data_IF_871853115319
#
_entry.id   IF_871853115319
#
_cell.length_a   1.000
_cell.length_b   1.000
_cell.length_c   1.000
_cell.angle_alpha   90.00
_cell.angle_beta   90.00
_cell.angle_gamma   90.00
#
_symmetry.space_group_name_H-M   'P 1'
#
loop_
_entity.id
_entity.type
_entity.pdbx_description
1 polymer ?
#
# COMPACT_ATOMS: atom_id res chain seq x y z
N UNK A 1 -19.48 1.42 -14.26
CA UNK A 1 -18.67 0.66 -14.33
C UNK A 1 -17.34 1.81 -14.60
N UNK A 2 -16.76 1.57 -13.39
CA UNK A 2 -15.19 2.47 -13.22
C UNK A 2 -14.29 2.50 -14.59
N UNK A 3 -14.08 3.18 -14.61
CA UNK A 3 -13.16 3.33 -16.04
C UNK A 3 -11.25 3.25 -15.73
N UNK A 4 -10.80 2.38 -16.77
CA UNK A 4 -9.77 2.07 -16.42
C UNK A 4 -8.36 3.32 -15.79
N UNK A 5 -9.01 4.23 -16.20
CA UNK A 5 -7.94 6.05 -15.70
C UNK A 5 -8.34 5.82 -13.98
N UNK A 6 -9.59 5.44 -13.79
CA UNK A 6 -9.78 5.55 -12.04
C UNK A 6 -9.19 4.64 -11.28
N UNK A 7 -9.57 3.54 -12.17
CA UNK A 7 -8.66 2.52 -11.19
C UNK A 7 -6.88 2.43 -11.44
N UNK A 8 -6.74 3.06 -12.50
CA UNK A 8 -5.42 3.70 -12.76
C UNK A 8 -4.38 4.42 -11.52
N UNK A 9 -5.85 5.07 -11.33
CA UNK A 9 -5.76 6.81 -10.12
C UNK A 9 -5.40 6.07 -9.29
N UNK A 10 -6.23 4.79 -8.26
CA UNK A 10 -6.74 4.68 -7.38
C UNK A 10 -5.10 3.50 -7.27
N UNK A 11 -5.06 2.83 -8.26
CA UNK A 11 -3.66 2.13 -7.68
C UNK A 11 -2.41 2.61 -7.29
N UNK A 12 -2.56 4.27 -8.33
CA UNK A 12 -0.96 4.70 -7.99
C UNK A 12 -1.54 5.45 -6.45
N UNK A 13 -2.26 6.00 -5.82
CA UNK A 13 -2.43 6.31 -4.94
C UNK A 13 -2.21 5.68 -3.81
N UNK A 14 -2.85 4.18 -4.30
CA UNK A 14 -2.89 3.22 -2.77
C UNK A 14 -1.33 2.99 -2.59
N UNK A 15 -0.53 2.94 -3.73
CA UNK A 15 1.19 2.52 -3.75
C UNK A 15 1.68 3.65 -2.67
N UNK A 16 1.48 4.98 -3.33
CA UNK A 16 2.24 5.78 -2.37
C UNK A 16 1.75 6.02 -1.11
N UNK A 17 0.33 5.32 -0.78
CA UNK A 17 0.24 5.78 0.43
C UNK A 17 0.68 4.31 0.87
N UNK A 18 0.93 3.05 0.86
CA UNK A 18 1.70 2.26 0.80
C UNK A 18 3.56 2.29 0.63
N UNK A 19 3.93 2.84 0.58
CA UNK A 19 5.22 3.62 0.11
C UNK A 19 5.14 4.22 1.71
N UNK A 20 4.26 5.35 1.94
CA UNK A 20 4.10 6.11 3.48
C UNK A 20 4.27 5.12 4.71
N UNK A 21 3.42 4.51 4.42
CA UNK A 21 3.03 3.23 5.64
C UNK A 21 4.25 2.38 5.82
N UNK A 22 5.26 2.17 4.88
CA UNK A 22 6.43 1.55 4.95
C UNK A 22 7.81 2.27 5.82
N UNK A 23 8.04 3.32 5.05
CA UNK A 23 8.29 4.28 5.52
C UNK A 23 8.58 4.55 7.19
N UNK A 24 7.39 5.16 7.38
CA UNK A 24 6.45 4.71 9.17
C UNK A 24 7.25 3.42 9.76
N UNK A 25 6.61 2.76 9.32
CA UNK A 25 7.12 1.39 10.18
C UNK A 25 8.87 1.24 10.09
N UNK A 26 9.16 1.46 9.38
CA UNK A 26 11.05 1.16 9.02
C UNK A 26 11.31 2.71 10.52
N UNK A 27 10.58 3.18 10.30
CA UNK A 27 10.84 4.76 11.28
C UNK A 27 10.69 4.36 12.65
N UNK A 28 9.50 3.10 12.66
CA UNK A 28 9.33 2.81 14.07
C UNK A 28 9.97 1.85 14.73
N UNK A 29 10.47 0.76 13.98
CA UNK A 29 11.89 0.02 14.29
C UNK A 29 13.36 0.79 14.41
N UNK A 30 13.76 2.30 13.91
CA UNK A 30 14.43 2.88 14.16
C UNK A 30 14.38 3.25 15.28
N UNK A 31 13.46 3.50 16.03
CA UNK A 31 13.19 4.50 17.30
C UNK A 31 12.92 3.31 18.44
N UNK A 32 13.27 2.27 17.68
CA UNK A 32 12.67 0.82 19.13
C UNK A 32 11.20 0.58 19.14
N UNK A 33 9.86 1.20 18.28
CA UNK A 33 9.06 0.88 18.99
C UNK A 33 8.19 0.04 18.05
N UNK A 34 8.56 -1.61 18.41
CA UNK A 34 8.38 -2.24 17.78
C UNK A 34 6.97 -3.09 17.74
N UNK A 35 5.81 -2.69 18.51
CA UNK A 35 4.40 -3.14 18.80
C UNK A 35 4.01 -1.66 17.61
N UNK A 36 4.52 -0.81 17.13
CA UNK A 36 4.18 0.04 16.38
C UNK A 36 4.80 -0.58 15.01
N UNK A 37 5.98 -0.86 15.07
CA UNK A 37 6.53 -1.40 13.48
C UNK A 37 5.89 -2.56 13.17
N UNK A 38 5.44 -3.66 14.26
CA UNK A 38 4.84 -4.63 13.47
C UNK A 38 2.80 -4.35 13.06
N UNK A 39 2.41 -3.28 13.58
CA UNK A 39 1.09 -3.44 13.21
C UNK A 39 1.17 -2.75 11.92
N UNK A 40 2.39 -1.72 11.43
CA UNK A 40 2.55 -1.10 10.19
C UNK A 40 2.91 -2.28 9.19
N UNK A 41 3.53 -2.98 9.75
CA UNK A 41 4.01 -3.63 8.59
C UNK A 41 2.65 -4.86 8.15
N UNK A 42 2.14 -5.11 9.09
CA UNK A 42 0.50 -5.98 9.10
C UNK A 42 -0.18 -4.77 7.68
N UNK A 43 -0.13 -3.31 8.05
CA UNK A 43 -0.92 -2.07 7.01
C UNK A 43 0.05 -2.85 5.88
N UNK A 44 1.01 -2.56 5.72
CA UNK A 44 2.05 -2.38 4.31
C UNK A 44 1.27 -4.27 3.64
N UNK A 45 1.32 -4.67 4.38
CA UNK A 45 1.06 -6.25 3.78
C UNK A 45 -0.64 -5.82 2.89
N UNK A 46 -1.05 -5.78 3.99
CA UNK A 46 -2.49 -5.53 3.37
C UNK A 46 -2.85 -4.70 2.16
N UNK A 47 -2.46 -3.70 2.44
CA UNK A 47 -2.48 -2.52 1.40
C UNK A 47 -0.98 -3.19 -0.17
N UNK A 48 -0.35 -4.01 -0.10
CA UNK A 48 -0.07 -4.57 -0.87
C UNK A 48 -0.84 -5.50 -1.34
N UNK A 49 -1.87 -6.32 -0.95
CA UNK A 49 -2.19 -7.43 -1.26
C UNK A 49 -3.97 -6.69 -2.11
N UNK A 50 -4.02 -5.08 -1.71
CA UNK A 50 -5.39 -4.67 -2.16
C UNK A 50 -4.89 -4.05 -3.55
N UNK A 51 -3.92 -3.55 -3.67
CA UNK A 51 -3.11 -3.31 -4.69
C UNK A 51 -2.82 -4.23 -5.40
N UNK A 52 -2.23 -5.45 -5.86
CA UNK A 52 -3.02 -6.30 -6.64
C UNK A 52 -3.75 -6.59 -7.19
N UNK A 53 -5.08 -6.57 -6.30
CA UNK A 53 -6.44 -6.86 -6.70
C UNK A 53 -6.25 -5.74 -7.74
N UNK A 54 -6.03 -4.46 -7.25
CA UNK A 54 -6.79 -3.27 -8.37
C UNK A 54 -6.32 -3.21 -9.54
N UNK A 55 -4.49 -3.91 -9.61
CA UNK A 55 -3.72 -3.79 -10.82
C UNK A 55 -4.57 -4.88 -12.04
N UNK A 56 -4.84 -6.51 -10.96
CA UNK A 56 -5.73 -7.35 -11.82
C UNK A 56 -6.98 -6.49 -13.12
N UNK A 57 -7.75 -5.81 -12.89
CA UNK A 57 -8.50 -4.84 -13.48
C UNK A 57 -7.77 -3.94 -14.49
N UNK A 58 -6.75 -3.35 -13.64
CA UNK A 58 -6.10 -2.41 -14.88
C UNK A 58 -4.84 -2.17 -15.67
N UNK A 59 -4.78 -4.12 -15.79
CA UNK A 59 -3.64 -4.30 -16.37
C UNK A 59 -4.11 -4.64 -17.84
N UNK A 60 -5.11 -4.15 -18.61
CA UNK A 60 -5.17 -4.49 -19.95
C UNK A 60 -4.34 -4.39 -20.92
N UNK A 61 -3.26 -3.90 -20.97
CA UNK A 61 -2.46 -3.79 -21.93
C UNK A 61 -2.26 -4.79 -22.14
#
# INVERSE_FOLDING_TARGET
MPSDAEISSLSSTLKELNDRVAALAESAVATGNEDMARELFAVERALGGALRRLRRFSHTA
#
